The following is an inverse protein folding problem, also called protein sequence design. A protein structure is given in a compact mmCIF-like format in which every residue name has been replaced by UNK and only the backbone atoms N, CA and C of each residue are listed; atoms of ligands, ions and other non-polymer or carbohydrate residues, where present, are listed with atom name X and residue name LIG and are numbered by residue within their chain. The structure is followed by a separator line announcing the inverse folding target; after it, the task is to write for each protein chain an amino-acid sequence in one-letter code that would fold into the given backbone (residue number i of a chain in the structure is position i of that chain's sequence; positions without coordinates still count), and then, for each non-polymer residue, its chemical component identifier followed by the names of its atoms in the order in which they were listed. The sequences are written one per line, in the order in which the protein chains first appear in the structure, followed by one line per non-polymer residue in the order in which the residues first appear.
data_IF_342145724318
#
_entry.id   IF_342145724318
#
_cell.length_a   1.000
_cell.length_b   1.000
_cell.length_c   1.000
_cell.angle_alpha   90.00
_cell.angle_beta   90.00
_cell.angle_gamma   90.00
#
_symmetry.space_group_name_H-M   'P 1'
#
loop_
_entity.id
_entity.type
_entity.pdbx_description
1 polymer ?
#
# COMPACT_ATOMS: atom_id res chain seq x y z
N UNK A 1 58.86 7.82 54.11
CA UNK A 1 58.27 7.99 53.15
C UNK A 1 59.00 9.46 52.13
N UNK A 2 59.73 9.66 51.25
CA UNK A 2 60.16 10.53 50.49
C UNK A 2 58.88 11.09 49.37
N UNK A 3 58.23 11.96 49.49
CA UNK A 3 57.32 12.24 48.61
C UNK A 3 57.93 13.12 47.67
N UNK A 4 58.56 12.42 46.26
CA UNK A 4 59.41 12.78 45.52
C UNK A 4 58.69 14.17 44.53
N UNK A 5 58.72 15.35 45.06
CA UNK A 5 57.87 16.31 44.00
C UNK A 5 58.47 16.59 42.89
N UNK A 6 57.65 16.48 42.23
CA UNK A 6 57.40 16.21 40.39
C UNK A 6 58.11 17.96 40.38
N UNK A 7 59.02 17.60 39.42
CA UNK A 7 59.52 19.11 39.20
C UNK A 7 59.05 19.98 38.02
N UNK A 8 59.01 21.06 37.42
CA UNK A 8 58.09 21.89 36.89
C UNK A 8 58.03 21.05 35.23
N UNK A 9 59.48 20.78 35.41
CA UNK A 9 59.98 20.74 33.70
C UNK A 9 59.47 19.29 33.24
N UNK A 10 59.28 18.29 34.46
CA UNK A 10 58.55 16.95 34.60
C UNK A 10 57.02 17.01 34.14
N UNK A 11 56.62 18.23 34.42
CA UNK A 11 55.21 18.82 34.37
C UNK A 11 54.75 19.55 32.46
N UNK A 12 55.51 20.08 31.97
CA UNK A 12 55.61 20.31 31.38
C UNK A 12 56.10 19.49 29.56
N UNK A 13 56.68 18.34 30.30
CA UNK A 13 57.35 17.21 29.44
C UNK A 13 55.97 16.35 29.09
N UNK A 14 55.33 16.04 30.01
CA UNK A 14 54.05 15.26 30.00
C UNK A 14 52.92 16.02 28.96
N UNK A 15 52.94 17.64 29.51
CA UNK A 15 51.59 18.00 28.90
C UNK A 15 52.02 18.00 27.61
N UNK A 16 53.60 18.40 26.74
CA UNK A 16 53.62 18.43 25.84
C UNK A 16 53.45 17.32 24.53
N UNK A 17 54.02 15.98 25.35
CA UNK A 17 53.69 14.43 24.77
C UNK A 17 52.57 14.50 24.70
N UNK A 18 51.42 14.97 25.79
CA UNK A 18 50.07 14.78 26.39
C UNK A 18 49.11 15.07 24.87
N UNK A 19 49.68 16.34 24.44
CA UNK A 19 49.58 17.24 22.92
C UNK A 19 49.36 16.82 21.87
N UNK A 20 50.50 16.32 21.42
CA UNK A 20 51.05 15.51 20.45
C UNK A 20 50.71 13.94 20.23
N UNK A 21 50.07 13.35 21.35
CA UNK A 21 49.32 12.41 21.12
C UNK A 21 48.21 13.05 21.32
N UNK A 22 47.57 13.70 21.71
CA UNK A 22 46.00 13.83 21.25
C UNK A 22 45.74 14.66 19.74
N UNK A 23 46.43 15.08 19.28
CA UNK A 23 46.62 15.79 17.76
C UNK A 23 46.99 14.42 16.66
N UNK A 24 47.57 13.38 17.21
CA UNK A 24 47.73 12.08 16.48
C UNK A 24 46.85 11.41 16.78
N UNK A 25 46.01 11.52 17.72
CA UNK A 25 44.88 10.34 17.75
C UNK A 25 43.40 10.83 17.32
N UNK A 26 43.69 12.18 17.02
CA UNK A 26 42.41 13.44 16.66
C UNK A 26 42.36 12.73 15.39
N UNK A 27 43.83 12.74 14.38
CA UNK A 27 43.39 12.44 13.11
C UNK A 27 43.70 11.14 12.64
N UNK A 28 43.47 9.89 13.59
CA UNK A 28 43.22 8.77 12.71
C UNK A 28 41.92 8.62 13.57
N UNK A 29 41.41 8.96 14.55
CA UNK A 29 39.99 8.46 15.00
C UNK A 29 38.41 9.08 14.60
N UNK A 30 38.89 10.85 13.99
CA UNK A 30 37.76 11.12 13.66
C UNK A 30 37.64 10.53 12.11
N UNK A 31 38.38 9.84 11.02
CA UNK A 31 38.24 9.54 10.06
C UNK A 31 37.34 8.07 10.29
N UNK A 32 37.75 7.44 10.88
CA UNK A 32 37.45 5.87 11.25
C UNK A 32 35.98 6.36 11.50
N UNK A 33 35.56 7.34 13.06
CA UNK A 33 33.87 7.64 13.71
C UNK A 33 33.54 8.10 12.27
N UNK A 34 33.60 8.72 11.53
CA UNK A 34 33.11 9.43 9.81
C UNK A 34 32.68 7.96 9.27
N UNK A 35 33.57 7.02 9.26
CA UNK A 35 33.07 5.96 7.88
C UNK A 35 32.18 5.21 8.79
N UNK A 36 32.49 4.92 10.25
CA UNK A 36 31.25 4.32 10.59
C UNK A 36 29.75 4.76 10.89
N UNK A 37 29.81 5.92 11.51
CA UNK A 37 29.07 6.79 11.67
C UNK A 37 27.90 6.39 9.89
N UNK A 38 29.07 6.64 8.63
CA UNK A 38 28.36 6.45 7.19
C UNK A 38 28.50 5.20 7.06
N UNK A 39 28.49 3.77 7.64
CA UNK A 39 28.34 2.67 7.24
C UNK A 39 27.30 2.61 8.00
N UNK A 40 26.97 2.97 9.09
CA UNK A 40 25.76 2.30 9.66
C UNK A 40 24.16 2.82 9.53
N UNK A 41 24.17 4.29 8.85
CA UNK A 41 24.03 5.11 8.21
C UNK A 41 23.11 4.41 6.93
N UNK A 42 24.24 4.04 6.24
CA UNK A 42 24.10 3.15 4.92
C UNK A 42 23.12 2.04 5.44
N UNK A 43 23.45 1.38 6.13
CA UNK A 43 22.75 -0.14 6.32
C UNK A 43 21.31 -0.11 6.82
N UNK A 44 21.18 1.24 8.01
CA UNK A 44 20.05 1.53 8.16
C UNK A 44 18.71 2.08 7.02
N UNK A 45 19.54 3.13 6.17
CA UNK A 45 18.67 2.99 4.98
C UNK A 45 18.20 1.84 4.23
N UNK A 46 19.06 0.93 3.60
CA UNK A 46 19.25 0.26 2.90
C UNK A 46 18.20 -1.26 3.59
N UNK A 47 18.03 -1.53 5.04
CA UNK A 47 17.03 -2.05 6.12
C UNK A 47 16.04 -1.62 5.45
N UNK A 48 16.16 -0.26 5.89
CA UNK A 48 14.47 0.84 5.66
C UNK A 48 13.65 0.45 4.18
N UNK A 49 14.77 0.75 3.15
CA UNK A 49 14.08 0.28 1.81
C UNK A 49 13.96 -0.76 1.43
N UNK A 50 14.05 -2.15 2.23
CA UNK A 50 14.21 -3.52 2.03
C UNK A 50 12.69 -3.76 2.82
N UNK A 51 12.40 -3.26 3.39
CA UNK A 51 11.65 -3.57 4.59
C UNK A 51 10.45 -2.50 3.86
N UNK A 52 10.44 -1.35 3.24
CA UNK A 52 9.82 -1.04 2.74
C UNK A 52 9.32 -1.38 1.21
N UNK A 53 9.97 -2.27 0.33
CA UNK A 53 9.54 -3.24 -0.82
C UNK A 53 8.75 -4.23 -0.27
N UNK A 54 9.31 -5.01 0.87
CA UNK A 54 8.85 -6.05 1.36
C UNK A 54 6.84 -5.89 1.62
N UNK A 55 6.71 -4.68 2.20
CA UNK A 55 5.57 -4.22 2.59
C UNK A 55 4.83 -4.05 1.53
N UNK A 56 5.39 -2.90 0.67
CA UNK A 56 4.70 -2.77 -0.80
C UNK A 56 4.24 -4.20 -1.63
N UNK A 57 5.33 -4.74 -1.51
CA UNK A 57 4.77 -6.64 -2.31
C UNK A 57 3.78 -7.06 -1.52
N UNK A 58 3.71 -7.14 0.01
CA UNK A 58 3.06 -8.27 0.34
C UNK A 58 1.45 -7.35 -0.04
N UNK A 59 1.65 -6.04 0.06
CA UNK A 59 0.14 -5.63 -0.36
C UNK A 59 -0.17 -5.98 -1.23
N UNK A 60 1.14 -5.55 -2.29
CA UNK A 60 0.33 -6.20 -3.88
C UNK A 60 -0.30 -7.29 -4.30
N UNK A 61 0.73 -7.99 -3.60
CA UNK A 61 0.24 -9.50 -3.95
C UNK A 61 -1.22 -9.91 -3.71
N UNK A 62 -1.93 -9.23 -2.95
CA UNK A 62 -3.17 -9.56 -1.88
C UNK A 62 -4.34 -8.41 -3.15
N UNK A 63 -3.48 -7.90 -4.52
CA UNK A 63 -4.49 -6.98 -5.26
C UNK A 63 -5.20 -8.02 -6.10
N UNK A 64 -6.44 -7.30 -5.91
CA UNK A 64 -7.15 -7.97 -7.50
C UNK A 64 -6.79 -7.55 -8.84
N UNK A 65 -5.97 -7.93 -9.30
CA UNK A 65 -5.27 -7.53 -10.51
C UNK A 65 -5.55 -6.56 -11.30
N UNK A 66 -6.94 -6.66 -12.14
CA UNK A 66 -7.67 -5.86 -12.54
C UNK A 66 -8.30 -4.49 -12.33
N UNK A 67 -8.14 -4.37 -11.06
CA UNK A 67 -8.20 -3.32 -10.46
C UNK A 67 -7.33 -2.52 -10.25
N UNK A 68 -5.84 -2.86 -10.41
CA UNK A 68 -4.96 -2.15 -10.21
C UNK A 68 -4.34 -0.95 -11.53
N UNK A 69 -4.94 0.12 -10.73
CA UNK A 69 -4.57 1.34 -11.85
C UNK A 69 -3.83 2.29 -11.18
N UNK A 70 -3.35 3.28 -12.00
CA UNK A 70 -1.88 4.53 -11.82
C UNK A 70 -2.87 5.51 -11.46
N UNK A 71 -2.93 6.56 -10.50
CA UNK A 71 -3.25 7.77 -10.10
C UNK A 71 -2.81 8.89 -10.61
N UNK A 72 -2.96 10.17 -11.15
CA UNK A 72 -2.21 11.79 -11.25
C UNK A 72 -2.97 12.26 -10.26
N UNK A 73 -2.19 12.71 -9.24
CA UNK A 73 -2.52 13.92 -8.27
C UNK A 73 -2.04 13.79 -6.89
N UNK A 74 -2.17 14.82 -5.94
CA UNK A 74 -1.58 14.44 -4.69
C UNK A 74 -2.94 13.77 -4.12
N UNK A 75 -2.85 12.57 -3.04
CA UNK A 75 -4.05 12.89 -2.53
C UNK A 75 -4.39 13.77 -1.57
N UNK A 76 -5.81 14.50 -1.82
CA UNK A 76 -6.44 14.86 -1.48
C UNK A 76 -6.54 16.45 -1.80
N UNK A 77 -6.46 16.75 -2.39
CA UNK A 77 -6.88 17.79 -3.60
C UNK A 77 -6.31 19.01 -2.69
N UNK A 78 -5.23 18.80 -2.06
CA UNK A 78 -4.06 20.70 -1.58
C UNK A 78 -3.13 20.06 -2.22
N UNK A 79 -3.08 21.36 -3.46
CA UNK A 79 -1.27 21.60 -4.15
C UNK A 79 -0.86 22.28 -2.55
N UNK A 80 0.27 20.93 -2.18
CA UNK A 80 1.14 21.51 -1.07
C UNK A 80 2.41 22.09 -1.45
N UNK A 81 2.43 23.70 -1.34
CA UNK A 81 3.10 24.17 -1.68
C UNK A 81 4.77 23.71 -0.81
N UNK A 82 5.37 23.97 -1.39
CA UNK A 82 6.95 23.26 -0.71
C UNK A 82 7.02 24.50 0.74
N UNK A 83 6.84 24.07 2.07
CA UNK A 83 7.38 24.91 2.99
C UNK A 83 6.52 24.72 3.90
N UNK A 84 5.21 24.35 3.98
CA UNK A 84 4.13 23.93 4.87
C UNK A 84 3.46 22.65 5.61
N UNK A 85 4.14 22.49 6.61
CA UNK A 85 3.73 20.63 7.04
C UNK A 85 2.40 21.08 7.47
N UNK A 86 1.47 20.98 6.94
CA UNK A 86 -0.10 20.70 7.27
C UNK A 86 -0.06 19.89 7.89
N UNK A 87 -0.58 19.54 9.52
CA UNK A 87 -0.77 18.35 9.88
C UNK A 87 -2.36 17.80 9.39
N UNK A 88 -3.08 18.73 8.52
CA UNK A 88 -4.66 18.31 8.17
C UNK A 88 -4.18 17.22 7.13
N UNK A 89 -3.83 16.60 6.62
CA UNK A 89 -4.03 15.21 5.80
C UNK A 89 -5.03 14.65 5.49
N UNK A 90 -5.98 14.66 7.14
CA UNK A 90 -7.18 14.22 6.80
C UNK A 90 -8.34 13.48 6.39
N UNK A 91 -8.41 14.24 4.88
CA UNK A 91 -9.62 13.56 4.48
C UNK A 91 -8.81 13.69 2.97
N UNK A 92 -8.90 12.28 2.40
CA UNK A 92 -8.69 12.07 0.73
C UNK A 92 -10.44 12.16 0.52
N UNK A 93 -9.63 13.39 -0.76
CA UNK A 93 -11.21 14.04 -1.02
C UNK A 93 -11.12 13.23 -2.68
N UNK A 94 -12.15 11.57 -1.92
CA UNK A 94 -12.32 10.70 -3.01
C UNK A 94 -13.65 11.12 -4.23
N UNK A 95 -14.16 12.31 -3.87
CA UNK A 95 -15.27 12.81 -4.39
C UNK A 95 -14.74 12.73 -6.17
N UNK A 96 -13.53 12.86 -6.40
CA UNK A 96 -13.28 13.12 -7.78
C UNK A 96 -11.99 12.24 -8.33
N UNK A 97 -11.36 11.33 -6.88
CA UNK A 97 -10.29 10.28 -7.35
C UNK A 97 -10.67 9.33 -8.60
N UNK A 98 -11.59 8.88 -8.92
CA UNK A 98 -12.23 8.24 -10.17
C UNK A 98 -11.70 9.04 -11.41
N UNK A 99 -11.94 10.24 -11.37
CA UNK A 99 -11.22 10.59 -12.51
C UNK A 99 -10.13 11.41 -12.51
N UNK A 100 -8.76 10.98 -11.72
CA UNK A 100 -7.79 10.83 -11.65
C UNK A 100 -6.88 9.27 -11.88
N UNK A 101 -7.83 8.21 -11.82
CA UNK A 101 -7.43 7.02 -12.35
C UNK A 101 -7.08 6.59 -14.06
N UNK A 102 -5.86 6.30 -13.87
CA UNK A 102 -5.81 5.72 -15.32
C UNK A 102 -4.81 4.54 -15.59
N UNK A 103 -4.93 3.75 -16.63
CA UNK A 103 -3.96 2.70 -16.93
C UNK A 103 -2.94 2.85 -16.15
N UNK A 104 -2.10 1.54 -15.52
CA UNK A 104 -0.83 1.59 -15.37
C UNK A 104 0.26 2.18 -16.94
N UNK A 105 -0.17 1.93 -17.91
CA UNK A 105 0.82 1.65 -18.91
C UNK A 105 0.85 3.20 -19.18
N UNK A 106 -0.18 4.20 -19.26
CA UNK A 106 -0.24 5.59 -19.75
C UNK A 106 0.95 6.33 -19.07
N UNK A 107 1.36 5.78 -18.02
CA UNK A 107 2.59 6.37 -17.36
C UNK A 107 2.08 7.77 -16.66
N UNK A 108 0.63 8.14 -16.01
CA UNK A 108 0.60 8.84 -15.10
C UNK A 108 0.13 8.67 -13.80
N UNK A 109 1.59 9.74 -13.30
CA UNK A 109 1.08 9.19 -11.82
C UNK A 109 1.82 9.14 -10.61
N UNK A 110 1.20 9.93 -9.91
CA UNK A 110 2.57 10.18 -8.44
C UNK A 110 2.22 8.45 -6.85
N UNK A 111 0.95 7.85 -8.09
CA UNK A 111 1.01 6.62 -7.08
C UNK A 111 0.67 5.51 -7.89
N UNK A 112 0.08 4.57 -6.92
CA UNK A 112 -1.07 3.36 -7.97
C UNK A 112 -1.72 2.53 -6.68
N UNK A 113 -3.44 2.36 -7.13
CA UNK A 113 -4.18 2.02 -5.95
C UNK A 113 -4.78 0.65 -6.79
N UNK A 114 -5.55 -0.20 -5.99
CA UNK A 114 -5.90 -1.60 -6.28
C UNK A 114 -6.90 -2.19 -4.79
N UNK A 115 -8.15 -2.70 -5.63
CA UNK A 115 -8.59 -3.47 -4.32
C UNK A 115 -8.07 -4.47 -3.82
N UNK A 116 -8.40 -4.48 -2.53
CA UNK A 116 -7.02 -5.81 -1.77
C UNK A 116 -8.28 -7.31 -1.44
N UNK A 117 -7.74 -8.28 -2.00
CA UNK A 117 -8.30 -9.59 -1.89
C UNK A 117 -8.52 -10.00 -0.57
N UNK A 118 -10.08 -10.21 -0.23
CA UNK A 118 -10.02 -10.36 1.42
C UNK A 118 -9.56 -11.50 1.77
N UNK A 119 -8.30 -12.16 2.11
CA UNK A 119 -7.64 -13.37 2.44
C UNK A 119 -8.20 -13.48 3.48
N UNK A 120 -8.60 -12.77 4.48
CA UNK A 120 -8.79 -13.08 6.23
C UNK A 120 -10.53 -13.40 5.94
N UNK A 121 -11.08 -13.20 4.69
CA UNK A 121 -12.08 -13.83 4.97
C UNK A 121 -12.46 -14.91 3.98
N UNK A 122 -12.19 -15.10 3.48
CA UNK A 122 -11.65 -16.44 2.74
C UNK A 122 -11.21 -17.86 3.18
N UNK A 123 -10.08 -17.61 4.41
CA UNK A 123 -9.85 -18.92 5.02
C UNK A 123 -10.42 -18.89 6.73
N UNK A 124 -11.06 -19.38 7.21
CA UNK A 124 -11.34 -19.52 8.96
C UNK A 124 -11.32 -21.05 9.23
N UNK A 125 -9.90 -21.03 9.78
CA UNK A 125 -10.07 -22.88 10.61
C UNK A 125 -10.40 -23.87 9.58
N UNK A 126 -9.55 -23.89 8.10
CA UNK A 126 -9.62 -25.12 7.25
C UNK A 126 -11.05 -24.74 6.84
N UNK A 127 -11.80 -24.33 6.57
CA UNK A 127 -12.88 -23.72 5.85
C UNK A 127 -12.67 -22.71 4.80
N UNK A 128 -13.61 -22.75 3.90
CA UNK A 128 -13.64 -21.64 2.67
C UNK A 128 -14.45 -20.46 3.31
N UNK A 129 -14.71 -19.29 3.32
CA UNK A 129 -15.46 -18.60 3.77
C UNK A 129 -16.69 -17.95 2.37
N UNK A 130 -15.50 -17.77 1.58
CA UNK A 130 -16.11 -18.07 0.31
C UNK A 130 -15.65 -18.89 -1.34
N UNK A 131 -16.35 -19.35 -1.81
CA UNK A 131 -15.05 -19.56 -3.37
C UNK A 131 -15.05 -18.79 -4.40
N UNK A 132 -15.61 -17.70 -4.40
CA UNK A 132 -15.48 -16.73 -5.69
C UNK A 132 -16.09 -17.30 -6.65
N UNK A 133 -17.12 -17.86 -6.64
CA UNK A 133 -17.70 -18.67 -7.66
C UNK A 133 -19.36 -18.73 -7.34
N UNK A 134 -20.13 -17.81 -8.26
CA UNK A 134 -21.49 -17.43 -7.68
C UNK A 134 -22.54 -19.11 -8.85
N UNK A 135 -23.85 -19.54 -7.83
CA UNK A 135 -24.69 -20.31 -8.08
C UNK A 135 -25.50 -19.55 -9.04
N UNK A 136 -25.43 -19.81 -10.20
CA UNK A 136 -26.31 -19.13 -10.82
C UNK A 136 -28.01 -19.43 -10.86
N UNK A 137 -28.25 -21.24 -9.78
CA UNK A 137 -29.37 -21.81 -9.96
C UNK A 137 -29.89 -20.48 -8.21
N UNK A 138 -29.07 -19.85 -7.67
CA UNK A 138 -29.69 -19.28 -6.69
C UNK A 138 -29.66 -17.82 -6.77
N UNK A 139 -29.50 -17.68 -8.29
CA UNK A 139 -29.42 -15.96 -8.55
C UNK A 139 -30.92 -15.44 -8.55
N UNK A 140 -31.39 -14.58 -7.58
CA UNK A 140 -32.48 -13.66 -7.77
C UNK A 140 -32.36 -11.84 -7.65
N UNK A 141 -32.99 -11.46 -8.35
CA UNK A 141 -32.93 -10.33 -9.20
C UNK A 141 -34.37 -9.44 -8.95
N UNK A 142 -34.35 -8.47 -7.76
CA UNK A 142 -35.34 -7.74 -7.41
C UNK A 142 -34.73 -6.20 -7.85
N UNK A 143 -35.82 -5.48 -7.91
CA UNK A 143 -35.59 -3.68 -8.18
C UNK A 143 -34.11 -2.71 -8.31
N UNK A 144 -33.69 -3.63 -7.09
CA UNK A 144 -32.86 -2.51 -6.48
C UNK A 144 -31.84 -3.64 -5.48
N UNK A 145 -31.83 -5.13 -5.69
CA UNK A 145 -31.04 -5.70 -4.97
C UNK A 145 -31.01 -7.00 -6.27
N UNK A 146 -29.89 -7.74 -6.02
CA UNK A 146 -29.23 -9.16 -6.82
C UNK A 146 -28.70 -9.35 -5.37
N UNK A 147 -29.49 -11.06 -5.18
CA UNK A 147 -28.86 -12.13 -4.09
C UNK A 147 -28.66 -13.79 -5.06
N UNK A 148 -27.43 -13.71 -4.50
CA UNK A 148 -26.99 -15.73 -5.33
C UNK A 148 -26.84 -16.05 -3.59
N UNK A 149 -26.01 -17.26 -3.90
CA UNK A 149 -25.36 -17.78 -2.68
C UNK A 149 -24.32 -18.30 -3.40
N UNK A 150 -23.51 -18.55 -2.50
CA UNK A 150 -22.17 -19.33 -3.18
C UNK A 150 -22.28 -21.00 -3.55
N UNK A 151 -21.28 -20.97 -4.24
CA UNK A 151 -21.08 -22.45 -4.88
C UNK A 151 -20.66 -23.54 -3.61
N UNK A 152 -19.36 -23.14 -3.01
CA UNK A 152 -19.12 -24.15 -1.54
C UNK A 152 -18.84 -22.82 -0.43
N UNK A 153 -18.70 -22.17 -0.26
CA UNK A 153 -18.83 -21.31 0.78
C UNK A 153 -18.90 -20.62 2.09
N UNK A 154 -18.60 -20.46 2.90
CA UNK A 154 -19.55 -20.70 4.74
C UNK A 154 -19.78 -18.74 4.23
N UNK A 155 -20.23 -18.17 4.00
CA UNK A 155 -20.49 -16.89 4.17
C UNK A 155 -20.86 -16.67 5.99
N UNK A 156 -21.19 -17.24 6.77
CA UNK A 156 -21.52 -16.85 8.40
C UNK A 156 -19.78 -17.14 8.62
N UNK A 157 -18.67 -18.30 8.04
CA UNK A 157 -17.79 -17.73 9.01
C UNK A 157 -17.09 -16.65 8.82
N UNK A 158 -17.32 -15.79 6.82
CA UNK A 158 -17.00 -14.75 6.84
C UNK A 158 -17.12 -13.86 7.37
N UNK A 159 -18.56 -13.49 7.22
CA UNK A 159 -19.11 -12.81 8.43
C UNK A 159 -19.01 -12.14 9.80
N UNK A 160 -18.54 -13.68 10.62
CA UNK A 160 -17.76 -13.84 12.03
C UNK A 160 -15.91 -12.75 12.02
N UNK A 161 -15.75 -13.49 10.81
CA UNK A 161 -14.00 -12.66 10.77
C UNK A 161 -14.32 -11.51 10.66
N UNK A 162 -15.39 -10.46 9.54
CA UNK A 162 -15.37 -9.15 9.63
C UNK A 162 -16.02 -8.79 10.85
N UNK A 163 -16.92 -9.01 11.57
CA UNK A 163 -16.98 -8.58 12.74
C UNK A 163 -15.64 -8.28 13.88
N UNK A 164 -15.16 -9.66 13.53
CA UNK A 164 -13.96 -9.25 14.87
C UNK A 164 -12.91 -8.52 14.08
N UNK A 165 -12.58 -8.02 12.58
CA UNK A 165 -11.70 -7.84 12.20
C UNK A 165 -11.86 -5.42 12.18
N UNK A 166 -13.10 -5.77 12.11
CA UNK A 166 -13.66 -4.40 12.45
C UNK A 166 -15.14 -3.86 13.53
N UNK A 167 -14.25 -3.64 14.92
CA UNK A 167 -14.87 -3.61 15.62
C UNK A 167 -16.13 -2.56 16.01
N UNK A 168 -17.21 -2.66 14.47
CA UNK A 168 -18.13 -1.76 14.48
C UNK A 168 -19.25 -2.51 14.45
N UNK A 169 -19.97 -2.15 15.56
CA UNK A 169 -21.46 -2.63 15.73
C UNK A 169 -22.71 -2.54 14.16
N UNK A 170 -21.90 -1.55 13.23
CA UNK A 170 -22.12 -1.74 11.75
C UNK A 170 -21.80 -2.41 10.95
N UNK A 171 -22.73 -3.44 10.54
CA UNK A 171 -22.19 -4.59 9.34
C UNK A 171 -20.92 -3.64 8.27
N UNK A 172 -20.17 -3.61 8.28
CA UNK A 172 -19.33 -3.39 7.01
C UNK A 172 -19.47 -3.90 6.11
N UNK A 173 -19.48 -2.94 5.06
CA UNK A 173 -19.95 -3.50 3.67
C UNK A 173 -18.77 -3.96 3.23
N UNK A 174 -18.85 -5.08 1.96
CA UNK A 174 -17.62 -5.00 1.04
C UNK A 174 -17.86 -4.72 -0.01
N UNK A 175 -16.69 -4.77 -0.97
CA UNK A 175 -16.83 -4.82 -2.32
C UNK A 175 -16.94 -6.14 -2.73
N UNK A 176 -18.14 -6.45 -4.06
CA UNK A 176 -17.78 -7.53 -5.41
C UNK A 176 -17.56 -7.34 -6.60
N UNK A 177 -16.76 -7.68 -6.80
CA UNK A 177 -16.15 -7.57 -8.46
C UNK A 177 -16.43 -8.86 -8.91
N UNK A 178 -17.25 -8.65 -9.94
CA UNK A 178 -17.05 -9.88 -11.31
C UNK A 178 -15.78 -9.75 -12.03
N UNK A 179 -15.60 -11.14 -11.92
CA UNK A 179 -14.43 -11.41 -12.86
C UNK A 179 -14.50 -11.70 -14.14
N UNK A 180 -14.21 -11.65 -15.10
CA UNK A 180 -14.39 -12.32 -16.55
C UNK A 180 -13.68 -13.39 -16.58
N UNK A 181 -14.61 -14.22 -17.24
CA UNK A 181 -13.92 -16.04 -17.53
C UNK A 181 -12.19 -15.59 -18.26
N UNK A 182 -11.95 -14.88 -18.87
CA UNK A 182 -11.06 -14.04 -19.54
C UNK A 182 -10.16 -13.22 -19.06
N UNK A 183 -9.35 -13.27 -18.07
CA UNK A 183 -8.08 -12.55 -16.85
C UNK A 183 -7.53 -11.81 -17.92
N UNK A 184 -7.60 -12.42 -19.39
CA UNK A 184 -6.91 -11.23 -20.23
C UNK A 184 -7.82 -10.34 -21.25
N UNK A 185 -9.02 -10.84 -21.08
CA UNK A 185 -10.00 -9.68 -21.39
C UNK A 185 -10.08 -8.11 -20.95
N UNK A 186 -9.73 -8.07 -19.49
CA UNK A 186 -9.99 -7.51 -18.25
C UNK A 186 -8.23 -6.49 -18.75
N UNK A 187 -7.12 -7.37 -18.48
CA UNK A 187 -6.02 -7.57 -18.62
C UNK A 187 -5.23 -6.77 -20.21
N UNK A 188 -5.82 -7.52 -21.47
CA UNK A 188 -5.34 -6.88 -22.38
C UNK A 188 -6.19 -5.57 -23.41
N UNK A 189 -7.36 -5.09 -22.87
CA UNK A 189 -8.25 -4.04 -23.15
C UNK A 189 -7.67 -3.00 -22.46
N UNK A 190 -6.45 -3.31 -21.39
CA UNK A 190 -6.00 -2.06 -20.44
C UNK A 190 -6.87 -1.53 -20.05
N UNK A 191 -7.98 -2.26 -19.76
CA UNK A 191 -9.42 -1.71 -18.67
C UNK A 191 -9.77 -0.14 -19.38
N UNK A 192 -10.37 0.08 -20.71
CA UNK A 192 -10.93 0.87 -20.80
C UNK A 192 -10.74 1.96 -20.00
N UNK A 193 -9.93 3.32 -19.96
CA UNK A 193 -10.18 4.30 -19.17
C UNK A 193 -11.43 4.34 -18.35
N UNK A 194 -12.22 4.49 -18.94
CA UNK A 194 -13.61 4.80 -18.22
C UNK A 194 -13.77 3.25 -17.57
N UNK A 195 -13.31 2.70 -17.53
CA UNK A 195 -14.03 0.98 -16.90
C UNK A 195 -13.09 1.15 -15.85
N UNK A 196 -11.82 1.77 -15.55
CA UNK A 196 -11.07 2.01 -14.72
C UNK A 196 -11.85 2.97 -13.34
N UNK A 197 -12.08 4.12 -14.52
CA UNK A 197 -12.61 4.79 -13.43
C UNK A 197 -13.80 4.89 -13.41
N UNK A 198 -14.94 3.99 -13.68
CA UNK A 198 -16.04 3.71 -13.22
C UNK A 198 -16.03 2.88 -11.67
N UNK A 199 -14.76 1.39 -11.84
CA UNK A 199 -14.52 1.04 -10.35
C UNK A 199 -14.14 1.68 -9.16
N UNK A 200 -13.43 2.66 -9.41
CA UNK A 200 -13.94 3.67 -8.38
C UNK A 200 -14.71 4.91 -7.89
N UNK A 201 -15.55 4.68 -8.51
CA UNK A 201 -16.64 5.32 -8.19
C UNK A 201 -17.27 4.97 -6.95
N UNK A 202 -18.18 5.90 -6.09
CA UNK A 202 -19.10 5.51 -5.21
C UNK A 202 -19.98 4.95 -5.22
N UNK A 203 -20.94 4.87 -6.71
CA UNK A 203 -22.03 4.05 -7.07
C UNK A 203 -21.76 3.40 -8.30
N UNK A 204 -20.23 2.23 -8.48
CA UNK A 204 -19.92 1.75 -9.20
C UNK A 204 -20.89 0.85 -9.61
N UNK A 205 -20.56 0.52 -11.09
CA UNK A 205 -21.22 -0.87 -11.82
C UNK A 205 -20.55 -2.11 -11.65
N UNK A 206 -19.56 -1.76 -11.56
CA UNK A 206 -18.14 -2.66 -11.65
C UNK A 206 -17.92 -3.28 -10.36
N UNK A 207 -17.58 -2.33 -9.30
CA UNK A 207 -17.19 -2.37 -7.58
C UNK A 207 -18.41 -2.59 -6.95
N UNK A 208 -19.04 -3.49 -7.00
CA UNK A 208 -20.93 -3.16 -6.06
C UNK A 208 -20.31 -3.61 -4.51
N UNK A 209 -21.22 -2.85 -4.30
CA UNK A 209 -21.44 -2.84 -2.51
C UNK A 209 -22.05 -4.19 -2.12
N UNK A 210 -21.48 -4.44 -1.49
CA UNK A 210 -22.33 -6.04 -1.01
C UNK A 210 -22.28 -6.36 0.10
N UNK A 211 -23.42 -6.89 0.82
CA UNK A 211 -23.56 -7.12 2.33
C UNK A 211 -23.42 -8.50 2.36
N UNK A 212 -22.73 -9.38 3.42
CA UNK A 212 -22.93 -10.91 3.48
C UNK A 212 -24.41 -11.07 4.90
N UNK A 213 -25.25 -11.58 3.56
CA UNK A 213 -26.08 -12.19 4.60
C UNK A 213 -26.36 -13.91 4.52
N UNK A 214 -25.19 -14.30 5.36
CA UNK A 214 -25.60 -16.07 4.79
C UNK A 214 -26.82 -16.35 4.85
N UNK A 215 -27.25 -17.28 4.19
CA UNK A 215 -26.61 -17.78 2.96
C UNK A 215 -25.66 -17.33 1.90
N UNK A 216 -26.69 -16.15 1.73
CA UNK A 216 -26.75 -15.07 0.42
C UNK A 216 -25.37 -13.96 0.04
N UNK A 217 -25.05 -13.73 -0.55
CA UNK A 217 -24.27 -12.53 -0.81
C UNK A 217 -25.95 -10.92 -1.20
N UNK A 218 -25.80 -10.33 -0.93
CA UNK A 218 -26.80 -9.70 -1.18
C UNK A 218 -25.94 -8.07 -1.76
N UNK A 219 -26.18 -8.13 -3.04
CA UNK A 219 -25.32 -6.80 -3.63
C UNK A 219 -26.71 -5.35 -4.25
N UNK A 220 -26.69 -4.46 -3.71
CA UNK A 220 -27.14 -3.01 -3.37
C UNK A 220 -26.97 -2.85 -4.84
N UNK A 221 -27.82 -2.61 -6.45
CA UNK A 221 -27.52 -2.19 -6.93
C UNK A 221 -28.62 -1.61 -8.02
N UNK A 222 -29.11 -0.19 -8.13
CA UNK A 222 -29.69 0.76 -8.89
C UNK A 222 -29.81 0.58 -10.47
N UNK A 223 -28.69 0.00 -11.26
CA UNK A 223 -28.46 -0.35 -12.50
C UNK A 223 -28.06 -1.80 -12.65
N UNK A 224 -28.60 -2.20 -14.19
CA UNK A 224 -28.23 -3.58 -14.23
C UNK A 224 -26.79 -3.73 -14.43
N UNK A 225 -26.36 -4.60 -13.57
CA UNK A 225 -25.49 -5.02 -13.55
C UNK A 225 -24.89 -6.80 -14.12
N UNK A 226 -23.56 -7.04 -15.13
CA UNK A 226 -23.64 -8.12 -15.45
C UNK A 226 -22.91 -8.85 -14.28
N UNK A 227 -23.45 -9.91 -14.39
CA UNK A 227 -23.02 -11.01 -13.63
C UNK A 227 -21.90 -12.10 -14.25
N UNK A 228 -21.10 -12.87 -13.96
CA UNK A 228 -19.71 -13.70 -14.28
C UNK A 228 -19.98 -14.67 -13.04
N UNK A 229 -19.60 -16.11 -13.91
CA UNK A 229 -19.30 -16.78 -12.66
C UNK A 229 -18.23 -16.96 -11.41
N UNK A 230 -17.18 -16.01 -11.96
CA UNK A 230 -15.98 -15.98 -10.87
C UNK A 230 -16.63 -14.32 -10.07
N UNK A 231 -16.15 -14.31 -8.84
CA UNK A 231 -16.10 -12.76 -8.58
C UNK A 231 -14.89 -13.06 -7.24
N UNK A 232 -14.57 -11.53 -6.93
CA UNK A 232 -13.82 -11.39 -5.77
C UNK A 232 -14.49 -10.54 -4.80
N UNK A 233 -14.02 -10.62 -3.38
CA UNK A 233 -14.53 -10.19 -2.21
C UNK A 233 -13.17 -9.32 -1.84
N UNK A 234 -13.82 -7.76 -1.77
CA UNK A 234 -12.34 -6.96 -1.29
C UNK A 234 -13.38 -6.37 0.48
N UNK A 235 -12.76 -5.72 1.47
CA UNK A 235 -13.32 -4.82 2.27
C UNK A 235 -12.37 -4.14 2.35
N UNK A 236 -11.34 -3.38 1.45
CA UNK A 236 -10.54 -2.42 1.91
C UNK A 236 -10.10 -1.87 0.36
N UNK A 237 -9.63 -0.96 -0.08
CA UNK A 237 -8.59 0.16 -1.11
C UNK A 237 -7.34 -0.10 -0.64
N UNK A 238 -6.33 -0.46 -1.15
CA UNK A 238 -4.97 0.22 -0.76
C UNK A 238 -4.24 1.02 -1.90
N UNK A 239 -3.72 2.09 -1.74
CA UNK A 239 -3.16 2.61 -2.47
C UNK A 239 -1.58 3.17 -2.12
N UNK A 240 -0.74 3.19 -2.95
CA UNK A 240 0.63 3.60 -2.90
C UNK A 240 1.26 4.86 -3.46
N UNK A 241 1.25 5.71 -2.56
CA UNK A 241 1.94 7.40 -3.76
C UNK A 241 2.88 7.94 -3.03
N UNK A 242 3.69 8.34 -3.96
CA UNK A 242 4.76 9.34 -3.85
C UNK A 242 4.33 11.03 -3.07
N UNK A 243 3.95 11.31 -1.73
CA UNK A 243 4.39 12.28 -1.00
C UNK A 243 5.57 12.98 -0.68
N UNK A 244 5.67 13.99 -1.19
CA UNK A 244 7.03 15.05 -0.39
C UNK A 244 8.44 14.24 -0.10
N UNK A 245 8.67 12.96 -1.38
CA UNK A 245 9.52 12.65 -0.63
C UNK A 245 9.31 11.23 -0.17
N UNK A 246 8.66 11.16 0.92
CA UNK A 246 7.50 10.04 1.48
C UNK A 246 7.38 9.19 0.41
N UNK A 247 7.46 7.69 0.60
CA UNK A 247 6.68 6.42 0.48
C UNK A 247 5.52 6.31 1.16
N UNK A 248 3.96 6.80 0.76
CA UNK A 248 2.90 6.67 1.96
C UNK A 248 1.93 5.19 0.91
N UNK A 249 2.21 4.65 2.29
CA UNK A 249 0.89 3.54 2.09
C UNK A 249 -0.65 3.97 2.38
N UNK A 250 -1.32 4.19 1.67
CA UNK A 250 -3.29 4.33 2.45
C UNK A 250 -3.53 2.89 2.07
N UNK A 251 -4.66 2.56 3.65
CA UNK A 251 -5.09 1.58 3.31
C UNK A 251 -6.32 1.23 4.49
N UNK A 252 -7.17 0.65 4.63
CA UNK A 252 -8.51 0.48 5.47
C UNK A 252 -9.40 1.35 5.06
N UNK A 253 -9.95 1.47 3.76
CA UNK A 253 -10.71 2.40 3.05
C UNK A 253 -11.76 2.29 2.08
N UNK A 254 -12.71 2.47 1.60
CA UNK A 254 -13.81 2.13 0.38
C UNK A 254 -13.70 3.30 -0.43
N UNK A 255 -14.21 3.61 -1.43
CA UNK A 255 -14.67 4.65 -2.62
C UNK A 255 -15.71 5.04 -1.95
N UNK A 256 -16.61 4.84 -0.79
CA UNK A 256 -17.71 5.65 -0.24
C UNK A 256 -17.62 5.54 1.20
N UNK A 257 -16.45 5.45 1.48
CA UNK A 257 -15.95 5.76 2.89
C UNK A 257 -14.87 6.26 3.12
N UNK A 258 -14.47 7.01 2.25
CA UNK A 258 -12.79 7.41 2.30
C UNK A 258 -12.11 7.81 3.62
N UNK A 259 -12.94 9.03 4.50
CA UNK A 259 -12.72 9.62 5.82
C UNK A 259 -12.18 8.38 6.80
N UNK A 260 -12.45 7.41 6.62
CA UNK A 260 -11.70 6.35 7.32
C UNK A 260 -10.00 5.73 6.55
N UNK A 261 -9.52 6.26 5.89
CA UNK A 261 -8.37 5.61 5.48
C UNK A 261 -7.39 6.03 6.31
N UNK A 262 -6.67 4.60 6.93
CA UNK A 262 -5.40 5.29 7.58
C UNK A 262 -3.99 5.36 6.50
N UNK A 263 -3.11 6.12 7.15
CA UNK A 263 -2.32 6.50 6.22
C UNK A 263 -0.76 5.77 7.28
N UNK A 264 0.40 4.65 6.37
CA UNK A 264 1.87 5.05 6.91
C UNK A 264 2.78 4.96 6.01
N UNK A 265 3.70 5.88 6.53
CA UNK A 265 4.92 6.32 6.00
C UNK A 265 5.54 4.59 5.76
N UNK A 266 6.06 4.45 4.85
CA UNK A 266 7.05 3.06 4.97
C UNK A 266 8.32 3.68 4.27
N UNK A 267 8.68 5.02 3.88
CA UNK A 267 10.07 5.01 3.50
C UNK A 267 9.96 6.45 3.25
N UNK A 268 11.24 7.37 3.78
CA UNK A 268 11.17 8.61 3.82
C UNK A 268 12.62 8.61 2.80
N UNK A 269 12.18 9.87 2.26
CA UNK A 269 13.69 9.85 1.13
C UNK A 269 13.79 9.43 -0.29
N UNK A 270 12.33 9.23 -0.76
CA UNK A 270 12.22 9.02 -2.01
C UNK A 270 12.69 9.47 -2.97
N UNK A 271 13.31 9.20 -3.93
CA UNK A 271 13.40 10.12 -5.32
C UNK A 271 12.74 9.51 -5.97
N UNK A 272 12.26 8.42 -6.63
CA UNK A 272 11.77 7.75 -7.46
C UNK A 272 10.41 6.56 -6.96
N UNK A 273 9.26 6.32 -7.63
CA UNK A 273 8.63 5.08 -7.47
C UNK A 273 8.29 4.83 -8.79
N UNK A 274 8.05 3.38 -9.09
CA UNK A 274 7.89 2.82 -10.64
C UNK A 274 6.42 1.72 -10.03
N UNK A 275 5.96 1.88 -11.13
CA UNK A 275 4.76 -0.13 -11.06
C UNK A 275 5.08 0.71 -11.96
N UNK A 276 4.58 -1.37 -12.74
CA UNK A 276 5.32 -1.60 -14.20
C UNK A 276 3.92 -2.70 -14.47
N UNK A 277 3.78 -2.88 -15.19
CA UNK A 277 2.81 -4.53 -15.67
C UNK A 277 3.60 -5.07 -16.27
N UNK A 278 4.07 -6.52 -15.68
CA UNK A 278 5.12 -7.02 -16.50
C UNK A 278 4.15 -8.91 -16.45
N UNK A 279 4.02 -8.75 -17.98
CA UNK A 279 3.40 -9.97 -18.67
C UNK A 279 1.91 -9.94 -17.86
N UNK A 280 1.24 -11.03 -18.26
CA UNK A 280 -0.12 -10.90 -17.98
C UNK A 280 -0.42 -10.50 -16.54
N UNK A 281 0.28 -11.12 -15.48
CA UNK A 281 -0.16 -11.31 -13.90
C UNK A 281 1.03 -10.99 -13.42
N UNK A 282 2.15 -9.91 -13.42
CA UNK A 282 2.78 -10.10 -13.17
C UNK A 282 2.89 -8.16 -12.96
N UNK A 283 3.69 -8.00 -11.42
CA UNK A 283 3.86 -6.28 -11.27
C UNK A 283 5.49 -5.85 -10.88
N UNK A 284 6.05 -5.50 -11.72
CA UNK A 284 7.15 -4.91 -11.35
C UNK A 284 6.92 -3.34 -10.17
N UNK A 285 7.76 -3.59 -9.18
CA UNK A 285 8.27 -2.51 -8.26
C UNK A 285 9.69 -1.86 -8.28
N UNK A 286 9.78 -0.77 -8.31
CA UNK A 286 10.63 -0.21 -8.36
C UNK A 286 10.73 1.19 -7.56
N UNK A 287 11.43 0.85 -6.23
CA UNK A 287 11.87 2.56 -5.37
C UNK A 287 13.40 2.55 -5.75
N UNK A 288 13.34 3.63 -5.70
CA UNK A 288 14.50 4.41 -5.22
C UNK A 288 14.57 5.75 -4.10
N UNK A 289 16.20 5.57 -3.94
CA UNK A 289 16.66 6.07 -2.79
C UNK A 289 17.72 7.20 -2.78
N UNK A 290 17.81 8.31 -2.62
CA UNK A 290 19.03 9.19 -2.96
C UNK A 290 19.81 8.79 -1.89
N UNK A 291 21.31 8.37 -2.09
CA UNK A 291 21.80 8.07 -0.54
C UNK A 291 23.55 8.27 -1.42
N UNK A 292 24.09 9.43 -0.29
CA UNK A 292 25.45 9.63 -0.62
C UNK A 292 25.80 10.38 -2.18
N UNK A 293 24.57 11.16 -2.54
CA UNK A 293 24.69 11.68 -3.78
C UNK A 293 24.43 10.72 -4.91
N UNK A 294 24.46 9.51 -4.92
CA UNK A 294 24.19 8.51 -5.73
C UNK A 294 22.62 7.99 -6.03
N UNK A 295 22.21 7.37 -6.53
CA UNK A 295 20.67 6.86 -6.25
C UNK A 295 20.74 5.26 -6.56
N UNK A 296 19.97 5.22 -5.54
CA UNK A 296 19.97 3.40 -4.55
C UNK A 296 18.55 2.86 -5.23
N UNK A 297 18.08 1.98 -5.82
CA UNK A 297 17.35 1.06 -6.34
C UNK A 297 16.90 -0.34 -5.89
N UNK A 298 15.43 -0.61 -5.73
CA UNK A 298 15.45 -2.01 -5.41
C UNK A 298 14.34 -2.11 -5.79
N UNK A 299 14.37 -3.29 -6.97
CA UNK A 299 13.13 -4.23 -7.34
C UNK A 299 12.41 -5.32 -6.73
N UNK A 300 11.42 -5.39 -6.93
CA UNK A 300 10.54 -6.68 -6.78
C UNK A 300 9.08 -6.47 -7.30
N UNK A 301 8.84 -8.25 -8.05
CA UNK A 301 8.05 -8.63 -8.64
C UNK A 301 7.34 -9.41 -7.81
N UNK A 302 5.60 -8.81 -8.46
CA UNK A 302 4.97 -9.66 -7.41
C UNK A 302 4.02 -10.18 -8.30
N UNK A 303 3.37 -11.47 -7.98
CA UNK A 303 2.65 -12.58 -9.48
C UNK A 303 1.29 -12.53 -8.21
#
# INVERSE_FOLDING_TARGET
MMRAAFTLLELLVVIVILALLSAVGFRIFSPLVTAYTTAASFEKQQASLSNAVLVAQARLNNAILPTLAAFSGSFGGVEVKSGELNSNLTALNLKEFHNQVCPLQEGCGAGVVWFAKSYETLRNNGSFGWSGFVSFQTLSRNKSELAFSELSGDLKASQEVLKSLFDDRKQRQMVLIFLADDESELAESGGEKEDLKELYKSNSTLALKTKLKPPKLVVSSKQEVKVWERYALSHTLNALALQNGELVLYYDFLPWETSRAKRAVLLDGVESFEVKRVGKMGVLLTICVRQNGGKVCKNTVTI
#
